data_IF_968332385218
#
_entry.id   IF_968332385218
#
_cell.length_a   1.000
_cell.length_b   1.000
_cell.length_c   1.000
_cell.angle_alpha   90.00
_cell.angle_beta   90.00
_cell.angle_gamma   90.00
#
_symmetry.space_group_name_H-M   'P 1'
#
loop_
_entity.id
_entity.type
_entity.pdbx_description
1 polymer ?
#
# COMPACT_ATOMS: atom_id res chain seq x y z
N UNK A 1 2.27 1.30 -12.90
CA UNK A 1 1.42 -0.03 -12.66
C UNK A 1 0.55 -0.20 -14.43
N UNK A 2 -0.06 1.18 -15.17
CA UNK A 2 -0.81 1.13 -15.88
C UNK A 2 0.29 0.51 -17.37
N UNK A 3 1.24 0.20 -17.50
CA UNK A 3 2.30 0.18 -18.51
C UNK A 3 2.11 -1.98 -18.72
N UNK A 4 2.15 -1.94 -17.32
CA UNK A 4 2.00 -3.22 -17.00
C UNK A 4 0.28 -3.82 -17.04
N UNK A 5 -0.68 -3.31 -16.82
CA UNK A 5 -2.14 -3.32 -17.61
C UNK A 5 -2.20 -3.76 -18.71
N UNK A 6 -1.91 -3.13 -19.08
CA UNK A 6 -2.15 -3.39 -20.60
C UNK A 6 -1.50 -4.69 -21.25
N UNK A 7 -0.03 -4.64 -20.78
CA UNK A 7 0.73 -5.73 -21.16
C UNK A 7 -0.10 -7.14 -21.06
N UNK A 8 -0.35 -7.40 -19.57
CA UNK A 8 -1.21 -8.14 -18.95
C UNK A 8 -2.73 -8.42 -19.44
N UNK A 9 -3.78 -7.46 -19.94
CA UNK A 9 -4.82 -7.65 -20.24
C UNK A 9 -4.72 -8.77 -21.35
N UNK A 10 -4.41 -8.71 -21.98
CA UNK A 10 -4.41 -9.86 -22.87
C UNK A 10 -4.68 -11.11 -22.72
N UNK A 11 -3.70 -11.45 -20.85
CA UNK A 11 -3.98 -12.64 -20.66
C UNK A 11 -5.05 -12.90 -19.38
N UNK A 12 -5.56 -11.77 -20.02
CA UNK A 12 -7.16 -11.80 -18.60
C UNK A 12 -7.11 -11.92 -17.11
N UNK A 13 -5.87 -11.06 -16.93
CA UNK A 13 -5.55 -10.24 -15.56
C UNK A 13 -6.79 -8.93 -15.53
N UNK A 14 -7.66 -9.17 -14.21
CA UNK A 14 -8.13 -8.09 -13.86
C UNK A 14 -7.18 -7.32 -12.66
N UNK A 15 -6.88 -6.09 -12.80
CA UNK A 15 -6.49 -5.08 -11.55
C UNK A 15 -7.18 -4.39 -11.02
N UNK A 16 -7.36 -4.43 -9.50
CA UNK A 16 -7.91 -3.66 -8.77
C UNK A 16 -6.77 -2.90 -7.95
N UNK A 17 -7.39 -1.22 -7.54
CA UNK A 17 -6.11 -0.88 -6.92
C UNK A 17 -7.73 -0.42 -5.92
N UNK A 18 -6.76 -0.29 -4.49
CA UNK A 18 -8.14 0.05 -2.94
C UNK A 18 -6.68 0.78 -2.39
N UNK A 19 -7.37 2.02 -1.97
CA UNK A 19 -6.64 2.61 -0.69
C UNK A 19 -6.13 2.27 0.63
N UNK A 20 -5.35 1.81 1.07
CA UNK A 20 -4.40 1.57 2.38
C UNK A 20 -5.56 1.69 3.51
N UNK A 21 -6.21 0.67 4.21
CA UNK A 21 -6.73 0.36 5.54
C UNK A 21 -8.23 1.02 4.96
N UNK A 22 -8.90 1.44 3.51
CA UNK A 22 -10.12 1.15 2.87
C UNK A 22 -10.83 -0.71 3.10
N UNK A 23 -9.92 -1.22 2.98
CA UNK A 23 -10.77 -2.54 3.12
C UNK A 23 -10.05 -3.61 3.95
N UNK A 24 -9.60 -3.26 5.38
CA UNK A 24 -9.58 -3.79 6.33
C UNK A 24 -9.45 -5.43 6.39
N UNK A 25 -10.81 -5.88 6.51
CA UNK A 25 -10.58 -7.60 5.93
C UNK A 25 -10.19 -7.57 4.71
N UNK A 26 -10.30 -7.67 3.27
CA UNK A 26 -9.57 -8.24 2.86
C UNK A 26 -8.19 -8.30 2.68
N UNK A 27 -7.27 -6.84 3.54
CA UNK A 27 -6.21 -6.42 3.74
C UNK A 27 -5.55 -7.81 4.56
N UNK A 28 -6.72 -7.99 5.35
CA UNK A 28 -5.85 -8.93 6.64
C UNK A 28 -6.49 -10.33 5.71
N UNK A 29 -7.01 -10.70 4.89
CA UNK A 29 -7.27 -11.93 4.81
C UNK A 29 -5.84 -12.60 3.72
N UNK A 30 -5.69 -11.62 3.09
CA UNK A 30 -4.38 -11.53 2.27
C UNK A 30 -3.26 -11.26 2.77
N UNK A 31 -2.92 -10.96 3.95
CA UNK A 31 -1.78 -10.81 5.04
C UNK A 31 -1.03 -9.04 4.72
N UNK A 32 -2.08 -8.72 4.16
CA UNK A 32 -1.50 -6.83 3.75
C UNK A 32 -2.33 -6.53 5.13
N UNK A 33 -0.89 -5.30 5.37
CA UNK A 33 -1.17 -4.58 6.41
C UNK A 33 0.18 -4.82 7.81
N UNK A 34 1.13 -5.35 7.53
CA UNK A 34 2.13 -6.09 8.46
C UNK A 34 3.38 -5.17 7.64
N UNK A 35 3.21 -5.25 6.45
CA UNK A 35 4.47 -4.87 5.61
C UNK A 35 4.44 -2.99 5.03
N UNK A 36 3.91 -2.44 5.09
CA UNK A 36 3.72 -1.25 4.73
C UNK A 36 3.03 -1.29 3.46
N UNK A 37 2.78 0.09 3.07
CA UNK A 37 2.03 0.47 1.62
C UNK A 37 3.11 1.09 0.59
N UNK A 38 3.21 0.67 -0.39
CA UNK A 38 2.31 0.62 -1.59
C UNK A 38 2.77 -1.30 -1.31
N UNK A 39 1.54 -2.14 -1.15
CA UNK A 39 1.37 -3.79 -1.03
C UNK A 39 0.88 -4.23 -2.42
N UNK A 40 1.27 -5.39 -3.19
CA UNK A 40 0.20 -6.12 -4.23
C UNK A 40 0.68 -7.36 -4.07
N UNK A 41 -1.02 -7.93 -4.18
CA UNK A 41 -1.76 -9.19 -4.40
C UNK A 41 -2.18 -9.57 -5.29
N UNK A 42 -1.87 -10.88 -5.99
CA UNK A 42 -2.31 -11.67 -7.25
C UNK A 42 -3.36 -12.49 -6.58
N UNK A 43 -4.93 -12.73 -6.85
CA UNK A 43 -5.68 -13.67 -5.96
C UNK A 43 -6.07 -13.94 -6.95
N UNK A 44 -6.27 -15.17 -6.82
CA UNK A 44 -7.25 -16.65 -7.96
C UNK A 44 -8.80 -17.02 -6.78
N UNK A 45 -9.29 -16.24 -7.12
CA UNK A 45 -10.98 -16.45 -6.33
C UNK A 45 -11.45 -17.88 -6.30
N UNK A 46 -11.08 -18.08 -8.20
CA UNK A 46 -11.61 -19.75 -7.83
C UNK A 46 -11.03 -20.63 -7.32
N UNK A 47 -9.63 -20.58 -6.63
CA UNK A 47 -8.78 -21.66 -6.62
C UNK A 47 -8.28 -21.21 -4.90
N UNK A 48 -8.87 -19.85 -4.28
CA UNK A 48 -8.99 -19.54 -3.15
C UNK A 48 -7.13 -19.41 -2.66
N UNK A 49 -6.15 -18.86 -3.43
CA UNK A 49 -4.74 -18.09 -3.21
C UNK A 49 -4.56 -17.34 -3.86
N UNK A 50 -3.73 -16.62 -2.64
CA UNK A 50 -2.87 -15.25 -3.36
C UNK A 50 -1.49 -15.88 -3.25
N UNK A 51 -0.91 -14.67 -3.71
CA UNK A 51 0.94 -14.31 -3.93
C UNK A 51 0.79 -13.27 -3.70
N UNK A 52 1.83 -12.65 -2.46
CA UNK A 52 2.22 -11.50 -2.13
C UNK A 52 3.56 -10.79 -2.95
N UNK A 53 3.61 -9.79 -3.58
CA UNK A 53 4.80 -9.41 -3.90
C UNK A 53 5.98 -9.17 -3.17
N UNK A 54 6.62 -9.75 -2.81
CA UNK A 54 7.78 -9.77 -1.54
C UNK A 54 8.57 -9.21 -2.21
N UNK A 55 8.94 -8.19 -2.82
CA UNK A 55 10.25 -7.43 -3.48
C UNK A 55 9.77 -5.81 -3.60
N UNK A 56 10.75 -5.28 -4.23
CA UNK A 56 10.32 -4.20 -4.51
C UNK A 56 9.50 -3.64 -5.35
N UNK A 57 8.96 -2.55 -5.35
CA UNK A 57 7.50 -2.12 -6.59
C UNK A 57 8.23 -1.46 -7.37
N UNK A 58 8.81 -1.96 -8.21
CA UNK A 58 9.15 -1.58 -9.12
C UNK A 58 8.98 -1.84 -10.46
N UNK A 59 9.01 -1.47 -11.51
CA UNK A 59 8.51 -2.10 -13.09
C UNK A 59 8.96 -4.00 -13.26
N UNK A 60 10.39 -3.88 -13.24
CA UNK A 60 10.85 -5.15 -12.99
C UNK A 60 10.36 -6.56 -11.89
N UNK A 61 10.44 -5.76 -10.68
CA UNK A 61 9.97 -6.38 -9.64
C UNK A 61 8.17 -7.20 -9.81
N UNK A 62 7.75 -6.38 -10.51
CA UNK A 62 6.35 -6.49 -10.97
C UNK A 62 6.06 -7.47 -11.60
N UNK A 63 7.06 -7.38 -13.03
CA UNK A 63 6.95 -8.12 -14.45
C UNK A 63 7.56 -9.59 -14.34
N UNK A 64 8.68 -9.59 -12.90
CA UNK A 64 9.38 -11.02 -13.03
C UNK A 64 8.16 -11.74 -12.20
N UNK A 65 7.36 -11.10 -10.62
CA UNK A 65 6.16 -11.38 -10.32
C UNK A 65 4.86 -12.02 -10.98
N UNK A 66 4.62 -11.36 -11.89
CA UNK A 66 3.21 -11.74 -12.77
C UNK A 66 3.81 -12.97 -13.71
N UNK A 67 5.26 -12.43 -14.32
CA UNK A 67 5.79 -13.86 -15.07
C UNK A 67 6.19 -15.54 -14.16
N UNK A 68 6.57 -14.90 -12.61
CA UNK A 68 6.55 -16.34 -11.85
C UNK A 68 5.09 -16.94 -11.86
N UNK A 69 4.40 -16.43 -11.68
CA UNK A 69 3.06 -16.71 -11.32
C UNK A 69 2.18 -17.46 -12.72
N UNK A 70 2.51 -16.40 -13.90
CA UNK A 70 2.14 -17.15 -14.87
C UNK A 70 2.81 -18.50 -15.00
N UNK A 71 3.96 -18.61 -14.43
CA UNK A 71 4.49 -19.88 -15.25
C UNK A 71 4.28 -21.17 -13.68
N UNK A 72 3.58 -20.91 -13.13
CA UNK A 72 3.24 -21.64 -12.05
C UNK A 72 4.28 -21.54 -10.75
N UNK A 73 5.77 -21.25 -10.67
CA UNK A 73 6.38 -20.88 -9.28
C UNK A 73 6.31 -19.89 -8.77
N UNK A 74 5.65 -19.23 -8.30
CA UNK A 74 5.42 -17.87 -7.90
C UNK A 74 4.49 -18.69 -5.91
N UNK A 75 5.47 -18.00 -5.09
CA UNK A 75 5.10 -18.73 -3.61
C UNK A 75 3.27 -17.97 -3.77
N UNK A 76 2.45 -19.14 -3.34
CA UNK A 76 0.89 -18.81 -3.37
C UNK A 76 0.73 -19.56 -2.04
N UNK A 77 -0.02 -18.58 -1.29
CA UNK A 77 -0.74 -19.02 -0.07
C UNK A 77 -1.79 -18.84 0.33
N UNK A 78 -2.60 -19.76 0.72
CA UNK A 78 -4.21 -19.66 0.81
C UNK A 78 -4.94 -18.94 1.34
N UNK A 79 -5.92 -18.01 1.38
CA UNK A 79 -6.24 -16.90 1.76
C UNK A 79 -6.70 -17.17 2.52
N UNK A 80 -6.60 -16.85 3.82
CA UNK A 80 -6.95 -16.69 5.33
C UNK A 80 -8.88 -16.54 5.46
N UNK A 81 -9.35 -17.61 6.04
CA UNK A 81 -10.73 -17.11 6.59
C UNK A 81 -12.06 -18.07 5.42
N UNK A 82 -11.20 -18.68 4.48
CA UNK A 82 -11.66 -20.01 3.75
C UNK A 82 -12.89 -19.29 2.82
N UNK A 83 -13.16 -17.78 2.99
CA UNK A 83 -14.21 -17.35 1.97
C UNK A 83 -13.33 -16.15 1.52
N UNK A 84 -13.77 -15.14 0.33
CA UNK A 84 -13.68 -13.90 0.51
C UNK A 84 -14.22 -12.96 1.20
N UNK A 85 -13.39 -11.99 1.75
CA UNK A 85 -13.92 -11.20 2.41
C UNK A 85 -14.69 -10.58 1.90
N UNK A 86 -15.72 -9.91 2.87
CA UNK A 86 -16.97 -8.75 2.33
C UNK A 86 -16.31 -8.05 1.63
N UNK A 87 -16.59 -7.42 0.45
CA UNK A 87 -16.13 -6.32 -0.10
C UNK A 87 -17.07 -5.24 0.53
N UNK A 88 -16.07 -4.00 1.08
CA UNK A 88 -17.26 -3.18 1.75
C UNK A 88 -17.55 -1.85 0.94
N UNK A 89 -18.51 -1.61 1.02
CA UNK A 89 -18.57 -0.20 -0.26
C UNK A 89 -17.75 0.73 0.48
N UNK A 90 -17.35 1.00 -0.03
CA UNK A 90 -16.02 2.34 0.00
C UNK A 90 -16.58 3.96 -0.96
N UNK A 91 -16.50 4.79 -0.39
CA UNK A 91 -16.52 6.19 -1.37
C UNK A 91 -15.50 5.86 -2.61
N UNK A 92 -15.81 5.72 -3.81
CA UNK A 92 -14.70 6.40 -4.29
C UNK A 92 -13.47 7.46 -4.40
N UNK A 93 -12.29 6.91 -4.36
CA UNK A 93 -11.35 8.21 -4.59
C UNK A 93 -11.59 8.93 -5.80
N UNK A 94 -11.67 10.23 -4.97
CA UNK A 94 -11.53 11.58 -5.84
C UNK A 94 -10.70 11.53 -6.81
N UNK A 95 -9.57 10.83 -7.09
CA UNK A 95 -8.54 10.69 -8.40
C UNK A 95 -7.26 12.16 -7.49
N UNK A 96 -7.57 12.53 -6.26
CA UNK A 96 -6.52 13.38 -5.56
C UNK A 96 -5.42 12.64 -4.21
N UNK A 97 -4.32 13.18 -4.87
CA UNK A 97 -2.98 13.15 -3.70
C UNK A 97 -3.72 13.54 -2.36
N UNK A 98 -3.67 12.77 -0.95
CA UNK A 98 -4.19 13.58 -0.22
C UNK A 98 -3.33 14.56 0.10
N UNK A 99 -3.87 15.40 0.43
CA UNK A 99 -3.46 16.59 0.95
C UNK A 99 -3.05 16.72 2.00
N UNK A 100 -0.93 16.69 2.28
CA UNK A 100 -0.36 16.93 3.61
C UNK A 100 -1.47 17.49 4.62
N UNK A 101 -1.47 16.98 5.85
CA UNK A 101 -1.81 17.36 6.55
C UNK A 101 -1.40 19.09 6.87
N UNK A 102 -2.03 19.99 6.60
CA UNK A 102 -1.43 21.32 7.21
C UNK A 102 -0.60 21.25 8.15
N UNK A 103 0.76 21.70 8.02
CA UNK A 103 2.14 21.89 9.04
C UNK A 103 1.03 23.26 9.74
N UNK A 104 0.59 22.90 11.06
CA UNK A 104 0.00 23.77 12.15
C UNK A 104 1.50 24.09 12.00
N UNK A 105 0.88 25.43 11.91
CA UNK A 105 1.77 26.96 12.35
C UNK A 105 2.06 26.67 13.72
N UNK A 106 3.52 26.03 14.17
CA UNK A 106 3.78 26.05 15.50
C UNK A 106 3.64 27.79 16.33
N UNK A 107 2.71 27.70 16.72
CA UNK A 107 2.85 28.45 17.63
C UNK A 107 4.09 28.98 18.77
N UNK A 108 5.04 29.82 18.39
CA UNK A 108 6.09 29.89 19.04
C UNK A 108 6.04 30.95 19.73
N UNK A 109 5.18 31.77 20.01
CA UNK A 109 4.71 32.72 21.32
C UNK A 109 5.00 32.28 22.37
N UNK A 110 4.88 31.29 22.54
CA UNK A 110 5.58 30.46 24.45
C UNK A 110 7.08 30.02 24.28
N UNK A 111 7.96 30.32 23.32
CA UNK A 111 9.39 30.37 23.04
C UNK A 111 9.72 32.07 23.58
N UNK A 112 10.27 32.39 24.98
CA UNK A 112 10.76 33.25 25.44
C UNK A 112 12.35 33.08 25.16
N UNK A 113 12.84 33.58 24.06
CA UNK A 113 14.23 33.27 23.81
C UNK A 113 15.17 34.54 24.37
N UNK A 114 14.21 35.28 25.08
CA UNK A 114 15.55 36.25 25.63
C UNK A 114 16.69 36.03 27.13
N UNK A 115 16.05 34.92 27.67
CA UNK A 115 17.24 33.95 28.63
C UNK A 115 18.30 33.72 28.41
N UNK A 116 18.52 33.00 26.73
CA UNK A 116 19.60 32.92 26.38
C UNK A 116 20.82 33.73 26.42
N UNK A 117 20.75 35.11 25.83
CA UNK A 117 21.64 35.84 25.44
C UNK A 117 22.29 36.57 26.59
N UNK A 118 22.03 36.69 28.04
CA UNK A 118 22.24 36.87 28.86
C UNK A 118 23.60 36.15 30.07
N UNK A 119 23.51 34.38 29.83
CA UNK A 119 24.71 33.45 30.23
C UNK A 119 25.67 33.95 29.24
N UNK A 120 25.93 34.38 28.00
CA UNK A 120 27.24 34.56 27.66
C UNK A 120 28.24 36.08 28.10
N UNK A 121 27.71 36.46 28.81
CA UNK A 121 29.06 37.50 28.93
C UNK A 121 29.34 37.67 30.45
N UNK A 122 29.99 36.52 31.76
CA UNK A 122 30.32 36.35 32.13
C UNK A 122 31.08 34.49 32.35
N UNK A 123 32.11 34.87 31.58
CA UNK A 123 33.16 33.64 32.36
C UNK A 123 34.49 34.12 31.15
#
# INVERSE_FOLDING_TARGET
>A
MLKMADKYKRKMWGWLWTEAGAQFDLENSLGIGGFGYPAMAAVNARKMKFALLKGSFSEQGINEFLRELSVGRGSTAPVGGGAFAKINTVEPWDGKDGELPAEEDIDLSDVDLDDWDTQKDEL
#
